data_IF_302474231678
#
_entry.id   IF_302474231678
#
_cell.length_a   1.000
_cell.length_b   1.000
_cell.length_c   1.000
_cell.angle_alpha   90.00
_cell.angle_beta   90.00
_cell.angle_gamma   90.00
#
_symmetry.space_group_name_H-M   'P 1'
#
loop_
_entity.id
_entity.type
_entity.pdbx_description
1 polymer ?
#
# COMPACT_ATOMS: atom_id res chain seq x y z
N UNK A 1 5.58 -1.94 -1.07
CA UNK A 1 6.58 -0.37 -1.05
C UNK A 1 7.70 -0.86 -0.56
N UNK A 2 7.74 -1.46 0.69
CA UNK A 2 8.89 -1.57 1.35
C UNK A 2 9.89 -2.56 0.73
N UNK A 3 9.01 -3.56 0.07
CA UNK A 3 10.11 -4.32 -0.31
C UNK A 3 10.80 -4.06 -1.87
N UNK A 4 9.60 -3.11 -2.77
CA UNK A 4 10.50 -2.70 -4.12
C UNK A 4 10.98 -1.70 -3.75
N UNK A 5 11.20 -1.03 -2.79
CA UNK A 5 12.40 -0.13 -2.13
C UNK A 5 13.69 -0.85 -2.23
N UNK A 6 13.32 -2.20 -0.80
CA UNK A 6 14.77 -2.93 -0.43
C UNK A 6 15.09 -3.43 -1.82
N UNK A 7 14.57 -3.58 -2.50
CA UNK A 7 14.99 -4.47 -4.04
C UNK A 7 15.78 -3.76 -4.75
N UNK A 8 15.73 -2.33 -4.81
CA UNK A 8 16.23 -1.15 -5.71
C UNK A 8 17.32 -1.00 -5.40
N UNK A 9 17.63 -1.04 -3.79
CA UNK A 9 18.93 -1.09 -3.27
C UNK A 9 19.76 -1.92 -3.18
N UNK A 10 19.28 -3.45 -3.47
CA UNK A 10 20.14 -4.57 -3.16
C UNK A 10 20.20 -4.55 -4.77
N UNK A 11 19.83 -4.17 -5.84
CA UNK A 11 19.79 -4.68 -7.21
C UNK A 11 21.50 -3.50 -7.25
N UNK A 12 21.39 -2.36 -7.15
CA UNK A 12 22.42 -1.50 -7.25
C UNK A 12 23.68 -1.80 -6.41
N UNK A 13 23.47 -2.13 -5.09
CA UNK A 13 24.54 -2.99 -4.26
C UNK A 13 25.19 -4.49 -5.11
N UNK A 14 24.42 -4.88 -5.78
CA UNK A 14 25.29 -5.82 -6.53
C UNK A 14 24.36 -7.62 -5.89
N UNK A 15 23.72 -7.40 -5.16
CA UNK A 15 22.85 -8.82 -4.78
C UNK A 15 22.19 -9.44 -6.10
N UNK A 16 22.56 -10.94 -6.13
CA UNK A 16 21.91 -11.34 -6.74
C UNK A 16 20.35 -11.77 -6.76
N UNK A 17 20.14 -12.07 -5.47
CA UNK A 17 19.09 -12.72 -5.13
C UNK A 17 17.82 -11.40 -5.20
N UNK A 18 16.47 -11.56 -5.02
CA UNK A 18 15.44 -11.01 -5.07
C UNK A 18 14.32 -11.37 -4.02
N UNK A 19 14.11 -10.08 -3.09
CA UNK A 19 13.43 -10.76 -1.63
C UNK A 19 12.06 -10.15 -2.25
N UNK A 20 11.07 -11.20 -1.76
CA UNK A 20 9.76 -11.66 -1.73
C UNK A 20 9.31 -11.32 -0.74
N UNK A 21 9.25 -11.76 0.40
CA UNK A 21 9.13 -11.60 1.56
C UNK A 21 10.20 -11.37 2.70
N UNK A 22 9.49 -10.48 4.03
CA UNK A 22 10.39 -10.61 5.37
C UNK A 22 10.62 -11.83 6.22
N UNK A 23 10.25 -12.85 5.68
CA UNK A 23 10.47 -13.91 6.28
C UNK A 23 12.00 -15.16 5.83
N UNK A 24 11.93 -15.54 5.25
CA UNK A 24 12.70 -16.77 4.59
C UNK A 24 14.24 -15.73 3.81
N UNK A 25 13.30 -14.88 3.23
CA UNK A 25 14.48 -14.18 2.09
C UNK A 25 15.41 -13.59 2.96
N UNK A 26 15.33 -13.21 4.13
CA UNK A 26 16.02 -12.34 5.08
C UNK A 26 16.79 -12.71 6.47
N UNK A 27 16.24 -14.43 6.00
CA UNK A 27 17.02 -15.80 7.42
C UNK A 27 18.46 -15.39 7.49
N UNK A 28 19.17 -15.25 6.45
CA UNK A 28 20.30 -15.33 6.51
C UNK A 28 21.25 -14.10 6.86
N UNK A 29 20.69 -13.03 6.77
CA UNK A 29 21.03 -11.92 7.25
C UNK A 29 21.92 -10.96 5.91
N UNK A 30 21.86 -11.87 4.70
CA UNK A 30 22.69 -11.32 3.35
C UNK A 30 22.59 -10.28 3.40
N UNK A 31 20.69 -10.33 2.77
CA UNK A 31 20.25 -8.85 2.25
C UNK A 31 20.32 -7.39 3.25
N UNK A 32 20.32 -7.97 4.84
CA UNK A 32 20.06 -6.95 5.43
C UNK A 32 21.85 -5.90 5.80
N UNK A 33 23.11 -6.69 5.11
CA UNK A 33 24.12 -6.67 5.32
C UNK A 33 24.63 -5.94 3.90
N UNK A 34 23.98 -5.95 2.61
CA UNK A 34 23.94 -5.39 1.31
C UNK A 34 23.42 -4.12 1.61
N UNK A 35 22.15 -4.21 2.28
CA UNK A 35 21.25 -2.98 1.98
C UNK A 35 22.02 -2.19 2.93
N UNK A 36 22.86 -2.17 4.22
CA UNK A 36 23.23 -1.62 5.25
C UNK A 36 24.46 -0.72 4.42
N UNK A 37 24.98 -1.82 3.42
CA UNK A 37 26.19 -1.47 2.97
C UNK A 37 25.78 -0.29 1.64
N UNK A 38 24.75 -0.21 1.07
CA UNK A 38 24.20 0.45 0.07
C UNK A 38 23.45 1.94 0.64
N UNK A 39 23.64 1.93 1.51
CA UNK A 39 22.81 3.30 2.66
C UNK A 39 23.92 3.96 3.29
N UNK A 40 24.59 3.23 4.14
CA UNK A 40 25.69 3.71 4.89
C UNK A 40 27.12 2.93 4.92
N UNK A 41 27.83 3.12 3.60
CA UNK A 41 29.56 2.17 3.50
C UNK A 41 30.30 2.99 4.30
N UNK A 42 29.69 3.68 4.83
CA UNK A 42 30.85 4.69 5.52
C UNK A 42 30.46 4.12 7.23
N UNK A 43 29.55 3.16 7.24
CA UNK A 43 29.39 2.42 8.75
C UNK A 43 29.34 0.72 8.74
N UNK A 44 29.22 0.14 7.26
CA UNK A 44 30.01 -1.00 7.05
C UNK A 44 31.00 -1.36 6.91
N UNK A 45 31.33 -2.70 7.71
CA UNK A 45 32.69 -3.18 7.64
C UNK A 45 32.52 -4.10 6.50
N UNK A 46 33.71 -4.42 6.03
CA UNK A 46 33.19 -5.95 4.78
C UNK A 46 33.39 -6.90 5.18
N UNK A 47 33.98 -6.89 6.57
CA UNK A 47 33.73 -8.55 7.51
C UNK A 47 32.44 -9.10 7.36
N UNK A 48 31.34 -7.97 7.20
CA UNK A 48 29.48 -8.51 7.46
C UNK A 48 29.52 -9.22 6.33
N UNK A 49 29.94 -9.27 5.16
CA UNK A 49 29.22 -9.72 4.04
C UNK A 49 30.35 -11.11 3.77
N UNK A 50 31.46 -11.37 4.44
CA UNK A 50 32.11 -12.66 5.14
C UNK A 50 32.00 -13.44 5.73
N UNK A 51 31.24 -13.08 6.96
CA UNK A 51 30.91 -13.93 7.93
C UNK A 51 30.21 -15.59 7.56
N UNK A 52 30.02 -16.16 7.61
CA UNK A 52 29.70 -17.42 7.25
C UNK A 52 28.50 -17.63 8.04
N UNK A 53 28.68 -17.49 9.20
CA UNK A 53 27.65 -17.90 10.33
C UNK A 53 26.23 -17.29 10.27
N UNK A 54 24.94 -16.85 10.39
CA UNK A 54 24.03 -16.15 10.01
C UNK A 54 23.51 -15.49 11.55
N UNK A 55 24.02 -16.04 12.87
CA UNK A 55 24.05 -15.44 13.62
C UNK A 55 24.69 -14.27 13.92
N UNK A 56 25.85 -15.04 13.82
CA UNK A 56 27.05 -13.76 14.12
C UNK A 56 26.36 -12.77 12.91
N UNK A 57 26.46 -12.73 11.82
CA UNK A 57 26.17 -11.77 10.84
C UNK A 57 24.75 -11.01 11.06
N UNK A 58 23.94 -11.63 11.59
CA UNK A 58 22.76 -11.00 12.12
C UNK A 58 23.15 -9.58 13.15
N UNK A 59 23.76 -10.56 14.61
CA UNK A 59 24.33 -9.65 15.32
C UNK A 59 25.41 -8.42 14.82
N UNK A 60 25.91 -8.37 13.83
CA UNK A 60 26.80 -7.14 13.47
C UNK A 60 25.75 -6.23 12.27
N UNK A 61 24.68 -6.90 12.01
CA UNK A 61 23.17 -6.10 11.11
C UNK A 61 22.79 -5.06 12.02
N UNK A 62 22.71 -5.91 13.61
CA UNK A 62 21.98 -5.41 14.25
C UNK A 62 22.90 -3.96 15.07
N UNK A 63 24.15 -4.36 15.11
CA UNK A 63 25.26 -3.23 15.52
C UNK A 63 25.38 -2.14 14.60
N UNK A 64 25.34 -2.44 12.92
CA UNK A 64 25.61 -1.14 11.97
C UNK A 64 24.30 -0.59 11.98
N UNK A 65 22.94 -1.31 12.38
CA UNK A 65 21.84 0.05 12.15
C UNK A 65 21.55 0.66 13.42
N UNK A 66 22.05 -0.43 14.68
CA UNK A 66 22.23 0.89 16.05
C UNK A 66 22.90 2.20 16.01
N UNK A 67 24.17 2.32 14.91
CA UNK A 67 24.64 3.19 14.46
C UNK A 67 24.08 4.59 13.50
N UNK A 68 23.08 3.41 13.06
CA UNK A 68 22.13 4.61 12.08
C UNK A 68 21.16 5.21 12.80
N UNK A 69 21.03 5.07 14.07
CA UNK A 69 19.94 5.65 15.23
C UNK A 69 18.90 4.53 15.18
N UNK A 70 18.59 3.71 14.42
CA UNK A 70 17.62 2.58 14.28
C UNK A 70 17.85 1.80 15.69
N UNK A 71 16.62 2.39 16.54
CA UNK A 71 16.30 1.61 18.02
C UNK A 71 16.25 0.25 18.08
N UNK A 72 17.65 -0.60 18.83
CA UNK A 72 17.47 -1.54 18.67
C UNK A 72 16.23 -2.37 19.44
N UNK A 73 14.96 -2.92 18.54
CA UNK A 73 13.82 -3.88 18.94
C UNK A 73 14.32 -5.19 18.59
N UNK A 74 15.03 -5.55 17.75
CA UNK A 74 15.15 -7.07 17.41
C UNK A 74 16.07 -7.60 18.07
N UNK A 75 16.45 -9.50 18.49
CA UNK A 75 17.18 -9.68 18.67
C UNK A 75 18.17 -10.36 17.29
N UNK A 76 19.51 -10.81 17.05
CA UNK A 76 19.59 -11.98 16.05
C UNK A 76 18.98 -12.94 16.06
N UNK A 77 18.14 -13.76 16.85
CA UNK A 77 17.54 -14.94 16.68
C UNK A 77 16.28 -14.59 16.15
N UNK A 78 15.50 -13.41 16.16
CA UNK A 78 14.22 -12.79 15.56
C UNK A 78 14.11 -12.57 14.07
N UNK A 79 15.67 -12.54 13.65
CA UNK A 79 16.06 -12.36 12.08
C UNK A 79 16.51 -13.76 11.35
N UNK A 80 17.06 -14.29 11.85
CA UNK A 80 17.51 -16.61 11.69
C UNK A 80 16.06 -16.74 11.66
N UNK A 81 15.46 -16.45 12.81
CA UNK A 81 14.21 -17.62 12.79
C UNK A 81 13.07 -17.29 12.13
N UNK A 82 13.45 -15.47 11.31
CA UNK A 82 12.34 -14.80 10.30
C UNK A 82 11.12 -14.62 10.61
N UNK A 83 10.97 -14.07 11.92
CA UNK A 83 9.84 -13.18 12.29
C UNK A 83 9.16 -12.22 11.05
N UNK A 84 8.23 -12.44 10.49
CA UNK A 84 7.95 -11.90 9.65
C UNK A 84 8.19 -10.21 9.87
N UNK A 85 7.10 -9.77 11.48
CA UNK A 85 6.25 -8.57 11.37
C UNK A 85 7.92 -7.77 12.15
N UNK A 86 8.81 -8.65 12.65
CA UNK A 86 9.77 -8.06 13.46
C UNK A 86 10.74 -7.25 12.25
N UNK A 87 11.24 -8.31 11.42
CA UNK A 87 11.58 -7.85 10.28
C UNK A 87 10.99 -7.12 9.36
N UNK A 88 9.67 -6.62 9.28
CA UNK A 88 9.02 -6.03 8.13
C UNK A 88 9.18 -4.54 9.15
N UNK A 89 9.04 -4.73 10.58
CA UNK A 89 9.23 -3.34 11.49
C UNK A 89 10.86 -2.49 11.20
N UNK A 90 11.79 -3.85 10.86
CA UNK A 90 12.62 -3.41 11.22
C UNK A 90 13.19 -2.86 9.66
N UNK A 91 13.07 -3.36 8.48
CA UNK A 91 13.10 -2.61 7.43
C UNK A 91 11.99 -1.00 6.97
N UNK A 92 10.98 -0.86 8.06
CA UNK A 92 10.64 0.21 7.90
C UNK A 92 11.15 1.14 8.70
N UNK A 93 12.05 0.65 9.51
CA UNK A 93 13.24 1.93 10.50
C UNK A 93 14.26 2.19 9.96
N UNK A 94 14.63 1.69 8.85
CA UNK A 94 15.62 1.58 8.31
C UNK A 94 15.61 2.41 7.37
N UNK A 95 14.57 2.05 6.46
CA UNK A 95 13.42 3.15 5.28
C UNK A 95 13.25 4.54 6.35
N UNK A 96 12.80 4.87 7.36
CA UNK A 96 12.78 6.12 8.20
C UNK A 96 13.99 6.92 8.23
N UNK A 97 14.86 6.48 8.72
CA UNK A 97 16.31 7.05 9.34
C UNK A 97 16.99 7.46 8.07
N UNK A 98 17.26 6.42 6.84
CA UNK A 98 18.27 6.09 5.82
C UNK A 98 17.77 5.60 4.35
N UNK A 99 16.16 6.32 3.69
CA UNK A 99 15.79 5.89 2.57
C UNK A 99 16.82 5.85 1.24
N UNK A 100 18.04 6.49 1.45
CA UNK A 100 18.71 6.50 0.06
C UNK A 100 18.63 6.90 -1.11
N UNK A 101 17.03 7.41 -1.25
CA UNK A 101 17.20 8.11 -2.15
C UNK A 101 17.63 9.69 -2.62
N UNK A 102 17.97 9.72 -3.35
CA UNK A 102 19.13 10.94 -3.85
C UNK A 102 17.98 11.55 -4.04
N UNK A 103 17.73 12.92 -3.56
CA UNK A 103 16.81 14.17 -3.65
C UNK A 103 17.23 14.33 -5.58
N UNK A 104 17.60 13.36 -6.38
CA UNK A 104 17.73 14.30 -7.55
C UNK A 104 16.48 15.52 -7.50
N UNK A 105 16.66 16.52 -7.10
CA UNK A 105 15.71 17.93 -7.13
C UNK A 105 16.07 18.57 -8.15
N UNK A 106 16.70 17.54 -9.12
CA UNK A 106 16.19 17.78 -10.88
C UNK A 106 14.88 17.72 -11.36
N UNK A 107 13.89 18.60 -10.91
CA UNK A 107 12.43 18.55 -11.21
C UNK A 107 12.04 17.55 -11.97
N UNK A 108 11.29 16.29 -10.68
CA UNK A 108 10.09 16.01 -11.25
C UNK A 108 9.46 17.33 -10.12
N UNK A 109 8.95 18.45 -10.75
CA UNK A 109 7.68 19.04 -10.40
C UNK A 109 6.49 18.39 -10.06
N UNK A 110 6.69 17.13 -9.48
CA UNK A 110 5.66 17.21 -8.96
C UNK A 110 4.62 17.80 -8.34
N UNK A 111 3.98 18.58 -8.76
CA UNK A 111 3.16 19.90 -8.88
C UNK A 111 3.01 19.69 -7.34
N UNK A 112 3.69 20.73 -6.55
CA UNK A 112 3.55 21.22 -5.49
C UNK A 112 2.69 22.78 -5.89
N UNK A 113 1.82 22.10 -6.44
CA UNK A 113 0.26 23.10 -6.42
C UNK A 113 -0.78 22.26 -6.36
N UNK A 114 -0.52 21.42 -5.32
CA UNK A 114 -1.95 20.62 -5.06
C UNK A 114 -3.03 21.95 -4.98
N UNK A 115 -3.86 22.12 -5.56
CA UNK A 115 -5.11 23.04 -5.83
C UNK A 115 -5.84 23.13 -4.57
N UNK A 116 -6.80 24.35 -4.47
CA UNK A 116 -7.46 23.83 -2.89
C UNK A 116 -8.39 22.78 -3.22
N UNK A 117 -9.36 22.42 -4.38
CA UNK A 117 -9.94 21.43 -4.82
C UNK A 117 -9.23 20.02 -4.95
N UNK A 118 -7.78 19.80 -4.93
CA UNK A 118 -7.29 18.44 -4.89
C UNK A 118 -7.16 18.19 -3.46
N UNK A 119 -6.78 19.12 -2.79
CA UNK A 119 -6.74 18.85 -1.01
C UNK A 119 -8.20 18.90 -0.47
N UNK A 120 -9.25 19.78 -1.02
CA UNK A 120 -10.59 19.18 -0.54
C UNK A 120 -10.84 17.55 -1.17
N UNK A 121 -10.85 17.52 -2.23
CA UNK A 121 -11.00 16.12 -2.83
C UNK A 121 -10.11 14.92 -1.90
N UNK A 122 -9.04 15.15 -1.80
CA UNK A 122 -8.43 14.69 -0.70
C UNK A 122 -8.61 13.94 0.71
N UNK A 123 -9.10 15.19 1.23
CA UNK A 123 -10.07 14.98 2.66
C UNK A 123 -11.27 14.31 2.35
N UNK A 124 -11.95 14.43 1.62
CA UNK A 124 -13.57 13.97 1.29
C UNK A 124 -13.29 12.39 1.09
N UNK A 125 -12.19 12.07 0.37
CA UNK A 125 -12.29 10.52 -0.16
C UNK A 125 -11.52 9.71 1.59
N UNK A 126 -10.51 10.61 2.06
CA UNK A 126 -10.75 9.98 3.30
C UNK A 126 -11.64 9.73 4.34
N UNK A 127 -12.36 11.10 4.35
CA UNK A 127 -14.10 10.88 5.00
C UNK A 127 -14.76 10.03 4.59
N UNK A 128 -14.84 9.60 3.47
CA UNK A 128 -15.79 8.60 2.48
C UNK A 128 -14.95 7.18 3.20
N UNK A 129 -13.60 6.52 2.89
CA UNK A 129 -13.12 5.43 3.18
C UNK A 129 -13.17 5.11 4.65
N UNK A 130 -13.64 6.24 5.47
CA UNK A 130 -13.49 5.66 6.84
C UNK A 130 -14.57 5.52 7.33
N UNK A 131 -15.34 6.09 6.29
CA UNK A 131 -16.93 5.93 6.98
C UNK A 131 -17.68 4.70 5.93
N UNK A 132 -17.08 4.19 5.10
CA UNK A 132 -17.50 3.33 4.32
C UNK A 132 -17.03 1.95 5.48
N UNK A 133 -15.60 1.98 5.35
CA UNK A 133 -15.15 0.77 6.09
C UNK A 133 -15.89 0.82 7.64
N UNK A 134 -16.35 1.64 8.60
CA UNK A 134 -16.98 1.34 9.65
C UNK A 134 -18.36 1.10 9.61
N UNK A 135 -19.30 0.87 8.06
CA UNK A 135 -20.53 0.49 8.27
C UNK A 135 -20.63 -1.58 8.21
N UNK A 136 -19.52 -1.77 8.37
CA UNK A 136 -18.96 -3.19 8.78
C UNK A 136 -19.87 -4.12 7.37
N UNK A 137 -19.39 -3.57 5.56
CA UNK A 137 -19.28 -4.20 4.89
C UNK A 137 -18.41 -4.64 4.57
N UNK A 138 -18.77 -5.81 3.85
CA UNK A 138 -17.77 -7.16 3.24
C UNK A 138 -16.64 -6.67 2.77
N UNK A 139 -16.54 -5.65 2.05
CA UNK A 139 -15.41 -5.01 1.20
C UNK A 139 -14.63 -4.01 1.90
N UNK A 140 -12.80 -4.08 1.74
CA UNK A 140 -12.42 -3.20 2.39
C UNK A 140 -11.81 -2.52 1.50
N UNK A 141 -12.37 -0.82 1.83
CA UNK A 141 -11.74 0.67 0.93
C UNK A 141 -10.62 0.75 1.22
N UNK A 142 -9.84 1.06 0.29
CA UNK A 142 -8.17 1.36 0.38
C UNK A 142 -8.13 2.76 0.10
N UNK A 143 -8.58 2.83 -1.51
CA UNK A 143 -9.20 3.95 -2.34
C UNK A 143 -10.32 4.20 -3.01
N UNK A 144 -11.42 5.42 -2.39
CA UNK A 144 -12.68 5.39 -2.66
C UNK A 144 -12.40 5.26 -4.30
N UNK A 145 -11.74 6.18 -4.96
CA UNK A 145 -12.04 6.76 -6.25
C UNK A 145 -11.64 5.24 -7.44
N UNK A 146 -10.85 4.12 -6.98
CA UNK A 146 -10.66 3.25 -7.66
C UNK A 146 -11.45 2.00 -7.09
N UNK A 147 -11.87 1.89 -6.14
CA UNK A 147 -12.15 0.79 -5.49
C UNK A 147 -14.13 0.42 -5.64
N UNK A 148 -14.79 1.60 -5.83
CA UNK A 148 -16.05 1.81 -6.10
C UNK A 148 -16.27 1.65 -7.47
N UNK A 149 -15.12 1.71 -8.34
CA UNK A 149 -15.65 1.67 -10.06
C UNK A 149 -16.27 0.78 -10.28
N UNK A 150 -16.18 -0.71 -9.33
CA UNK A 150 -16.83 -1.52 -10.50
C UNK A 150 -18.74 -1.83 -9.56
N UNK A 151 -18.91 -0.78 -8.87
CA UNK A 151 -20.04 -0.77 -8.43
C UNK A 151 -20.48 -1.38 -6.95
N UNK A 152 -19.32 -2.72 -6.87
CA UNK A 152 -19.44 -3.50 -5.96
C UNK A 152 -19.71 -2.94 -4.22
N UNK A 153 -18.80 -2.33 -4.04
CA UNK A 153 -19.02 -1.64 -2.81
C UNK A 153 -19.91 -0.21 -2.49
N UNK A 154 -20.70 0.29 -3.39
CA UNK A 154 -21.52 1.24 -3.38
C UNK A 154 -23.03 0.21 -3.54
N UNK A 155 -23.14 -0.83 -3.65
CA UNK A 155 -24.06 -1.84 -3.73
C UNK A 155 -24.15 -1.89 -2.25
N UNK A 156 -23.08 -2.32 -1.65
CA UNK A 156 -23.09 -2.78 -0.26
C UNK A 156 -23.41 -1.66 0.79
N UNK A 157 -23.31 -0.69 0.14
CA UNK A 157 -23.61 0.25 1.35
C UNK A 157 -24.13 0.89 1.05
N UNK A 158 -25.54 0.98 -0.30
CA UNK A 158 -26.91 0.99 -0.06
C UNK A 158 -27.39 -0.03 0.33
N UNK A 159 -27.38 -1.22 0.46
CA UNK A 159 -27.87 -2.04 1.42
C UNK A 159 -27.96 -2.16 2.43
N UNK A 160 -27.07 -1.61 3.09
CA UNK A 160 -26.41 -0.85 4.40
C UNK A 160 -27.00 0.22 5.00
N UNK A 161 -27.14 1.24 4.48
CA UNK A 161 -27.76 2.09 4.44
C UNK A 161 -29.71 2.29 4.06
N UNK A 162 -30.40 1.58 3.41
CA UNK A 162 -31.43 1.34 2.73
C UNK A 162 -31.57 -0.26 2.41
N UNK A 163 -31.48 -0.97 3.73
CA UNK A 163 -31.62 -2.78 3.70
C UNK A 163 -32.79 -2.98 2.35
N UNK A 164 -32.54 -4.10 1.57
CA UNK A 164 -33.44 -4.64 0.87
C UNK A 164 -33.62 -3.78 -0.89
N UNK A 165 -32.57 -2.48 -0.96
CA UNK A 165 -33.05 -1.66 -2.14
C UNK A 165 -32.30 -2.17 -3.13
N UNK A 166 -30.83 -3.38 -3.06
CA UNK A 166 -29.90 -3.86 -3.84
C UNK A 166 -31.03 -5.06 -4.28
N UNK A 167 -31.69 -5.34 -5.46
CA UNK A 167 -31.70 -6.87 -6.26
C UNK A 167 -29.80 -7.28 -6.68
N UNK A 168 -29.66 -8.02 -5.44
CA UNK A 168 -28.32 -9.10 -5.22
C UNK A 168 -28.59 -9.77 -7.01
N UNK A 169 -29.50 -10.52 -7.13
CA UNK A 169 -29.34 -11.37 -8.41
C UNK A 169 -29.16 -10.61 -10.06
N UNK A 170 -29.46 -9.31 -9.73
CA UNK A 170 -28.49 -8.62 -11.01
C UNK A 170 -26.99 -8.10 -10.98
N UNK A 171 -26.86 -8.18 -9.88
CA UNK A 171 -24.97 -8.06 -9.55
C UNK A 171 -24.50 -8.70 -9.74
N UNK A 172 -23.38 -8.43 -10.07
CA UNK A 172 -22.04 -8.98 -10.03
C UNK A 172 -20.58 -9.01 -9.35
N UNK A 173 -20.17 -9.76 -8.47
CA UNK A 173 -19.46 -9.88 -7.25
C UNK A 173 -18.10 -10.10 -8.16
N UNK A 174 -17.05 -8.91 -7.27
CA UNK A 174 -16.19 -9.02 -7.68
C UNK A 174 -14.95 -10.45 -7.67
N UNK A 175 -14.05 -11.10 -8.29
CA UNK A 175 -13.66 -10.06 -9.82
C UNK A 175 -14.12 -10.02 -10.90
N UNK A 176 -14.60 -8.97 -11.05
CA UNK A 176 -15.12 -9.01 -12.66
C UNK A 176 -14.17 -8.40 -13.50
N UNK A 177 -13.83 -9.12 -14.33
CA UNK A 177 -13.23 -9.43 -15.74
C UNK A 177 -14.27 -9.07 -17.09
N UNK A 178 -15.61 -8.98 -16.92
CA UNK A 178 -16.09 -8.12 -18.37
C UNK A 178 -16.46 -6.36 -17.46
N UNK A 179 -16.75 -5.83 -18.71
CA UNK A 179 -16.54 -4.54 -18.44
C UNK A 179 -18.09 -4.42 -18.70
N UNK A 180 -18.91 -4.36 -19.19
CA UNK A 180 -20.17 -4.50 -18.97
C UNK A 180 -21.03 -4.93 -17.86
N UNK A 181 -20.68 -6.01 -16.98
CA UNK A 181 -20.96 -6.28 -15.43
C UNK A 181 -20.82 -4.59 -14.77
N UNK A 182 -19.51 -4.74 -14.86
CA UNK A 182 -19.29 -3.25 -13.63
C UNK A 182 -20.46 -2.31 -14.24
N UNK A 183 -21.04 -1.96 -15.57
CA UNK A 183 -21.81 -1.36 -15.73
C UNK A 183 -23.04 -1.44 -14.81
N UNK A 184 -23.49 -2.59 -15.61
CA UNK A 184 -24.50 -3.47 -14.95
C UNK A 184 -24.85 -2.77 -13.45
N UNK A 185 -24.07 -3.26 -12.44
CA UNK A 185 -23.70 -3.31 -11.12
C UNK A 185 -23.86 -1.82 -10.80
N UNK A 186 -23.30 -0.53 -11.83
CA UNK A 186 -23.08 0.99 -11.50
C UNK A 186 -24.59 1.69 -11.93
N UNK A 187 -25.18 0.75 -12.83
CA UNK A 187 -26.59 1.24 -13.19
C UNK A 187 -27.41 1.08 -12.56
N UNK A 188 -27.34 0.00 -11.94
CA UNK A 188 -28.45 0.02 -10.27
C UNK A 188 -28.31 0.63 -9.85
N UNK A 189 -26.50 0.98 -9.16
CA UNK A 189 -26.58 2.02 -8.03
C UNK A 189 -27.18 2.90 -8.47
N UNK A 190 -27.20 4.02 -9.98
CA UNK A 190 -28.06 4.86 -10.03
C UNK A 190 -29.23 5.22 -9.71
N UNK A 191 -29.87 3.70 -10.15
CA UNK A 191 -31.13 3.59 -10.27
C UNK A 191 -31.62 3.77 -8.83
N UNK A 192 -31.09 2.64 -8.06
CA UNK A 192 -31.41 3.43 -6.52
C UNK A 192 -31.17 4.33 -5.57
N UNK A 193 -30.63 4.96 -6.54
CA UNK A 193 -29.80 6.47 -5.79
C UNK A 193 -31.23 7.53 -6.13
N UNK A 194 -31.35 7.29 -7.37
CA UNK A 194 -32.75 8.05 -7.91
C UNK A 194 -34.14 7.89 -7.46
N UNK A 195 -34.10 6.12 -7.12
CA UNK A 195 -35.01 6.04 -6.10
C UNK A 195 -35.13 6.29 -4.49
N UNK A 196 -34.24 6.51 -4.08
CA UNK A 196 -34.20 7.18 -2.62
C UNK A 196 -33.88 8.57 -2.84
N UNK A 197 -34.58 9.66 -4.08
CA UNK A 197 -34.15 10.74 -4.16
C UNK A 197 -32.99 11.21 -3.91
N UNK A 198 -32.05 10.78 -4.13
CA UNK A 198 -30.60 11.49 -4.72
C UNK A 198 -30.59 12.71 -5.63
N UNK A 199 -30.06 13.58 -5.71
CA UNK A 199 -29.82 14.71 -6.99
C UNK A 199 -29.06 14.05 -7.61
N UNK A 200 -29.01 13.04 -8.95
CA UNK A 200 -28.07 12.66 -9.33
C UNK A 200 -28.16 13.22 -10.64
N UNK A 201 -27.88 14.32 -11.44
CA UNK A 201 -28.31 15.19 -12.51
C UNK A 201 -27.29 14.66 -13.19
N UNK A 202 -27.46 14.31 -14.84
CA UNK A 202 -26.37 13.82 -15.56
C UNK A 202 -25.29 12.75 -15.13
N UNK A 203 -25.38 12.19 -14.22
CA UNK A 203 -24.95 11.30 -13.66
C UNK A 203 -25.12 9.69 -14.12
N UNK A 204 -24.55 8.76 -14.50
CA UNK A 204 -25.05 7.52 -15.35
C UNK A 204 -23.70 6.64 -14.64
N UNK A 205 -24.11 5.24 -14.57
CA UNK A 205 -23.08 3.99 -14.38
C UNK A 205 -21.74 4.34 -14.95
N UNK A 206 -21.58 4.52 -16.34
CA UNK A 206 -20.69 4.65 -16.75
C UNK A 206 -19.25 5.92 -16.45
N UNK A 207 -19.88 6.79 -15.17
CA UNK A 207 -19.03 7.99 -15.20
C UNK A 207 -18.54 7.18 -13.86
N UNK A 208 -19.52 6.54 -12.89
CA UNK A 208 -18.62 5.82 -11.96
C UNK A 208 -17.60 4.90 -12.43
N UNK A 209 -17.90 3.82 -13.48
CA UNK A 209 -17.09 3.64 -14.41
C UNK A 209 -15.16 3.88 -14.25
N UNK A 210 -15.98 4.69 -15.02
CA UNK A 210 -14.50 5.98 -15.58
C UNK A 210 -13.75 6.71 -14.19
N UNK A 211 -14.68 6.19 -13.01
CA UNK A 211 -13.79 7.27 -12.37
C UNK A 211 -13.88 8.64 -11.98
N UNK A 212 -14.93 9.14 -12.27
CA UNK A 212 -14.92 10.43 -12.35
C UNK A 212 -15.02 11.05 -10.88
N UNK A 213 -13.99 11.65 -10.17
CA UNK A 213 -13.82 11.90 -8.60
C UNK A 213 -14.69 12.76 -8.09
N UNK A 214 -15.20 14.07 -9.18
CA UNK A 214 -16.02 14.80 -9.07
C UNK A 214 -17.48 14.50 -8.77
N UNK A 215 -18.11 13.10 -9.49
CA UNK A 215 -19.05 12.44 -9.51
C UNK A 215 -19.03 11.38 -8.50
N UNK A 216 -17.86 10.99 -7.61
CA UNK A 216 -18.07 10.40 -6.54
C UNK A 216 -18.08 10.48 -5.22
N UNK A 217 -17.35 11.86 -5.13
CA UNK A 217 -17.36 12.46 -3.97
C UNK A 217 -18.48 13.79 -3.64
#
# INVERSE_FOLDING_TARGET
MLLRWMNHHLKKAGYKKTVNNFSSDVKDGEAYAYLLKALAPETSPETTLETKDPDERAKMVLEQAEKLDCKRYLTPKDITEGSANLNLAFVAQIFQHRNGLTSDIKQVTLTQSASRDDVLVSREERAFRMWINSLGVGSYVNNVFEDVRNGWVLLEVLDKVSPGSVNWKLASKPPIKLPFRKLENCNQVVKIGKELKFSLVNLAGNDIVQGNKKLIV
#
